data_IF_716716274445
#
_entry.id   IF_716716274445
#
_cell.length_a   1.000
_cell.length_b   1.000
_cell.length_c   1.000
_cell.angle_alpha   90.00
_cell.angle_beta   90.00
_cell.angle_gamma   90.00
#
_symmetry.space_group_name_H-M   'P 1'
#
loop_
_entity.id
_entity.type
_entity.pdbx_description
1 polymer ?
#
# COMPACT_ATOMS: atom_id res chain seq x y z
N UNK A 1 -27.49 -12.20 74.04
CA UNK A 1 -26.06 -11.86 74.30
C UNK A 1 -25.56 -11.08 72.78
N UNK A 2 -25.06 -9.61 72.71
CA UNK A 2 -24.35 -8.71 71.83
C UNK A 2 -25.40 -8.56 70.39
N UNK A 3 -25.66 -7.53 71.16
CA UNK A 3 -26.30 -6.60 69.40
C UNK A 3 -24.77 -5.31 69.23
N UNK A 4 -24.92 -5.23 68.12
CA UNK A 4 -24.47 -3.41 67.63
C UNK A 4 -25.54 -3.49 65.94
N UNK A 5 -25.30 -1.95 65.46
CA UNK A 5 -25.90 -1.25 65.09
C UNK A 5 -25.00 -0.65 63.87
N UNK A 6 -25.65 -0.17 62.65
CA UNK A 6 -25.01 0.73 61.57
C UNK A 6 -23.90 0.50 60.82
N UNK A 7 -24.09 0.84 59.72
CA UNK A 7 -23.77 1.87 58.65
C UNK A 7 -24.41 1.20 56.90
N UNK A 8 -25.55 2.00 56.66
CA UNK A 8 -25.85 2.62 54.88
C UNK A 8 -24.58 3.10 54.49
N UNK A 9 -23.96 2.63 53.63
CA UNK A 9 -23.17 3.71 52.74
C UNK A 9 -23.17 2.82 51.36
N UNK A 10 -24.26 4.11 50.66
CA UNK A 10 -24.46 4.34 48.97
C UNK A 10 -23.03 4.99 48.45
N UNK A 11 -22.52 4.25 48.23
CA UNK A 11 -21.26 4.44 47.16
C UNK A 11 -21.72 3.94 45.75
N UNK A 12 -22.39 5.26 44.72
CA UNK A 12 -22.59 5.28 43.80
C UNK A 12 -20.89 4.75 42.91
N UNK A 13 -20.89 3.87 42.19
CA UNK A 13 -19.58 3.95 41.13
C UNK A 13 -20.09 4.81 39.97
N UNK A 14 -20.22 6.23 39.98
CA UNK A 14 -20.07 6.70 38.55
C UNK A 14 -19.10 6.19 37.68
N UNK A 15 -18.83 5.33 37.37
CA UNK A 15 -18.00 4.96 35.92
C UNK A 15 -18.09 5.79 35.08
N UNK A 16 -17.71 6.98 35.45
CA UNK A 16 -17.40 8.03 34.11
C UNK A 16 -16.07 7.24 33.05
N UNK A 17 -16.82 7.68 31.72
CA UNK A 17 -16.35 7.21 30.94
C UNK A 17 -14.48 7.64 30.44
N UNK A 18 -13.59 6.45 30.11
CA UNK A 18 -12.60 6.66 29.37
C UNK A 18 -12.84 6.02 27.89
N UNK A 19 -13.32 7.37 26.92
CA UNK A 19 -12.98 7.23 25.69
C UNK A 19 -11.69 7.33 25.34
N UNK A 20 -10.22 6.09 25.48
CA UNK A 20 -9.41 5.98 24.80
C UNK A 20 -8.72 4.57 24.50
N UNK A 21 -9.73 3.28 24.14
CA UNK A 21 -9.48 2.02 24.00
C UNK A 21 -9.24 1.99 22.13
N UNK A 22 -7.92 2.41 21.61
CA UNK A 22 -7.81 2.21 20.06
C UNK A 22 -7.65 0.90 19.75
N UNK A 23 -9.05 0.23 19.56
CA UNK A 23 -9.27 -0.50 19.09
C UNK A 23 -9.39 -0.54 17.46
N UNK A 24 -7.79 -1.53 16.86
CA UNK A 24 -7.75 -1.33 15.54
C UNK A 24 -7.82 -2.71 15.11
N UNK A 25 -9.29 -3.32 14.63
CA UNK A 25 -9.77 -4.41 14.37
C UNK A 25 -8.40 -4.86 12.78
N UNK A 26 -8.11 -6.15 13.27
CA UNK A 26 -7.06 -6.75 12.18
C UNK A 26 -7.68 -7.54 10.96
N UNK A 27 -9.17 -6.48 10.31
CA UNK A 27 -9.47 -6.35 9.16
C UNK A 27 -9.92 -5.29 8.78
N UNK A 28 -9.21 -4.33 9.02
CA UNK A 28 -9.95 -3.11 8.54
C UNK A 28 -8.22 -2.80 7.21
N UNK A 29 -7.26 -2.95 7.69
CA UNK A 29 -6.22 -3.10 6.89
C UNK A 29 -6.13 -3.66 5.59
N UNK A 30 -7.14 -4.93 6.04
CA UNK A 30 -6.87 -5.96 4.49
C UNK A 30 -8.42 -5.39 3.92
N UNK A 31 -9.37 -4.44 4.57
CA UNK A 31 -10.64 -3.96 3.94
C UNK A 31 -9.96 -2.75 2.76
N UNK A 32 -9.44 -2.21 3.35
CA UNK A 32 -8.31 -0.74 3.13
C UNK A 32 -7.60 -1.21 1.84
N UNK A 33 -6.64 -2.06 2.27
CA UNK A 33 -5.61 -2.73 0.77
C UNK A 33 -6.75 -3.35 -0.35
N UNK A 34 -7.69 -3.76 -0.08
CA UNK A 34 -8.44 -4.44 -1.82
C UNK A 34 -9.18 -3.43 -2.14
N UNK A 35 -9.73 -2.42 -1.49
CA UNK A 35 -10.29 -1.17 -2.40
C UNK A 35 -8.81 -0.74 -3.00
N UNK A 36 -8.07 -0.50 -2.51
CA UNK A 36 -6.64 0.18 -2.81
C UNK A 36 -6.29 -0.49 -3.85
N UNK A 37 -6.38 -1.48 -3.95
CA UNK A 37 -5.79 -2.54 -5.16
C UNK A 37 -6.85 -2.64 -6.48
N UNK A 38 -8.25 -2.35 -6.10
CA UNK A 38 -9.55 -2.36 -6.70
C UNK A 38 -9.40 -1.38 -7.76
N UNK A 39 -8.74 0.35 -6.97
CA UNK A 39 -8.85 1.47 -7.81
C UNK A 39 -7.28 1.51 -8.59
N UNK A 40 -6.14 0.70 -8.26
CA UNK A 40 -5.30 0.82 -8.86
C UNK A 40 -5.09 -0.05 -10.36
N UNK A 41 -6.18 -0.99 -10.21
CA UNK A 41 -6.30 -1.93 -11.30
C UNK A 41 -6.81 -0.87 -12.19
N UNK A 42 -8.05 0.00 -12.27
CA UNK A 42 -8.57 0.96 -13.03
C UNK A 42 -7.13 2.07 -13.71
N UNK A 43 -6.42 2.34 -12.66
CA UNK A 43 -5.14 3.09 -13.06
C UNK A 43 -4.35 2.63 -13.69
N UNK A 44 -3.89 1.39 -13.58
CA UNK A 44 -3.06 0.30 -14.21
C UNK A 44 -3.71 0.05 -15.83
N UNK A 45 -5.27 -0.59 -16.24
CA UNK A 45 -5.84 -0.16 -17.14
C UNK A 45 -5.60 0.99 -17.70
N UNK A 46 -5.27 2.04 -17.70
CA UNK A 46 -5.45 3.45 -18.21
C UNK A 46 -4.23 3.44 -18.64
N UNK A 47 -3.14 3.69 -17.40
CA UNK A 47 -1.97 4.36 -17.59
C UNK A 47 -0.76 3.45 -17.78
N UNK A 48 -0.60 2.03 -17.69
CA UNK A 48 0.36 1.05 -17.06
C UNK A 48 0.49 0.08 -18.32
N UNK A 49 -0.38 -0.14 -18.78
CA UNK A 49 -0.80 -1.46 -19.37
C UNK A 49 -0.54 -0.93 -20.73
N UNK A 50 -0.39 -0.13 -21.65
CA UNK A 50 0.18 0.22 -22.64
C UNK A 50 1.56 -0.10 -23.16
N UNK A 51 2.50 0.24 -21.83
CA UNK A 51 3.69 -0.62 -22.07
C UNK A 51 4.20 -2.28 -21.13
N UNK A 52 3.39 -2.57 -20.10
CA UNK A 52 3.43 -3.56 -19.09
C UNK A 52 2.58 -4.34 -19.64
N UNK A 53 1.71 -4.63 -20.10
CA UNK A 53 0.88 -5.55 -20.79
C UNK A 53 -0.23 -5.99 -19.69
N UNK A 54 -1.28 -6.72 -20.33
CA UNK A 54 -2.26 -7.07 -19.22
C UNK A 54 -1.88 -8.08 -18.47
N UNK A 55 -0.79 -8.67 -18.60
CA UNK A 55 -0.15 -10.10 -17.68
C UNK A 55 0.93 -9.33 -16.77
N UNK A 56 1.22 -8.00 -17.12
CA UNK A 56 2.54 -7.27 -16.44
C UNK A 56 3.69 -8.17 -16.66
N UNK A 57 4.02 -8.90 -18.11
CA UNK A 57 5.23 -9.45 -18.43
C UNK A 57 6.41 -8.30 -19.37
N UNK A 58 5.68 -7.55 -19.37
CA UNK A 58 6.08 -6.07 -20.88
C UNK A 58 6.60 -7.08 -21.75
N UNK A 59 7.44 -6.22 -22.32
CA UNK A 59 8.23 -6.51 -23.59
C UNK A 59 9.87 -6.91 -23.59
N UNK A 60 10.38 -7.13 -24.79
CA UNK A 60 11.84 -7.55 -24.57
C UNK A 60 12.32 -6.08 -24.30
N UNK A 61 12.09 -4.92 -24.48
CA UNK A 61 12.46 -3.36 -23.92
C UNK A 61 11.94 -3.02 -22.44
N UNK A 62 10.56 -3.60 -22.15
CA UNK A 62 9.94 -3.01 -21.32
C UNK A 62 10.03 -4.00 -19.87
N UNK A 63 10.43 -3.69 -18.60
CA UNK A 63 10.60 -4.57 -17.57
C UNK A 63 9.16 -5.43 -17.60
N UNK A 64 9.22 -6.99 -16.69
CA UNK A 64 8.36 -7.22 -16.21
C UNK A 64 7.82 -6.71 -14.44
N UNK A 65 6.70 -6.40 -14.61
CA UNK A 65 6.34 -6.21 -13.11
C UNK A 65 5.63 -7.28 -12.85
N UNK A 66 5.29 -8.76 -13.29
CA UNK A 66 5.37 -10.04 -12.69
C UNK A 66 6.16 -10.66 -12.74
N UNK A 67 5.97 -11.44 -10.71
CA UNK A 67 7.08 -11.54 -10.36
C UNK A 67 8.39 -11.00 -10.29
N UNK A 68 8.59 -9.55 -9.96
CA UNK A 68 9.84 -8.84 -9.94
C UNK A 68 10.08 -8.80 -8.74
N UNK A 69 11.65 -8.78 -8.71
CA UNK A 69 12.69 -8.71 -8.03
C UNK A 69 12.38 -7.67 -7.73
N UNK A 70 12.75 -6.58 -8.55
CA UNK A 70 12.48 -5.19 -8.77
C UNK A 70 11.83 -4.40 -7.55
N UNK A 71 10.45 -4.75 -7.93
CA UNK A 71 9.31 -4.56 -7.09
C UNK A 71 9.17 -4.85 -5.84
N UNK A 72 10.65 -5.94 -5.28
CA UNK A 72 10.35 -6.83 -4.28
C UNK A 72 11.12 -5.81 -3.22
N UNK A 73 12.23 -5.34 -3.76
CA UNK A 73 13.85 -5.04 -3.15
C UNK A 73 13.85 -3.28 -3.42
N UNK A 74 13.01 -3.11 -4.29
CA UNK A 74 13.36 -1.54 -4.43
C UNK A 74 11.59 -0.80 -4.20
N UNK A 75 11.50 -0.74 -3.32
CA UNK A 75 10.31 -0.48 -3.16
C UNK A 75 10.20 1.15 -3.34
N UNK A 76 10.64 2.02 -2.75
CA UNK A 76 11.06 3.45 -2.90
C UNK A 76 11.73 3.74 -4.14
N UNK A 77 11.89 3.04 -4.76
CA UNK A 77 12.56 3.60 -6.34
C UNK A 77 11.38 3.35 -6.84
N UNK A 78 10.43 1.99 -7.03
CA UNK A 78 9.44 1.21 -7.77
C UNK A 78 8.24 2.90 -7.29
N UNK A 79 8.27 2.84 -6.29
CA UNK A 79 7.24 4.58 -6.44
C UNK A 79 7.78 5.85 -6.92
N UNK A 80 8.89 5.40 -6.93
CA UNK A 80 9.55 6.95 -7.73
C UNK A 80 9.15 6.90 -9.00
N UNK A 81 9.17 5.62 -9.72
CA UNK A 81 9.57 5.23 -11.04
C UNK A 81 8.32 5.81 -11.37
N UNK A 82 7.23 5.45 -10.91
CA UNK A 82 5.83 5.75 -11.07
C UNK A 82 5.33 7.06 -11.09
N UNK A 83 5.56 8.07 -10.09
CA UNK A 83 5.41 9.25 -9.46
C UNK A 83 6.26 9.99 -10.54
N UNK A 84 7.51 10.07 -10.96
CA UNK A 84 8.28 10.91 -11.16
C UNK A 84 8.87 10.37 -13.04
N UNK A 85 8.58 8.63 -13.15
CA UNK A 85 9.66 8.45 -14.55
C UNK A 85 10.24 7.65 -14.27
N UNK A 86 11.27 6.97 -14.58
CA UNK A 86 12.74 6.30 -14.65
C UNK A 86 13.53 6.19 -15.91
N UNK A 87 14.46 6.71 -15.77
CA UNK A 87 15.64 6.08 -16.78
C UNK A 87 16.85 5.72 -16.61
N UNK A 88 17.54 5.13 -17.22
CA UNK A 88 19.03 4.42 -17.19
C UNK A 88 18.83 3.22 -17.20
N UNK A 89 19.81 2.51 -16.91
CA UNK A 89 20.28 1.18 -16.86
C UNK A 89 19.93 0.25 -15.18
N UNK A 90 19.12 -0.92 -15.60
CA UNK A 90 18.48 -1.26 -14.43
C UNK A 90 18.72 -2.82 -14.85
N UNK A 91 18.39 -4.04 -13.62
CA UNK A 91 18.61 -5.09 -13.90
C UNK A 91 16.86 -5.80 -12.92
N UNK A 92 16.61 -6.83 -13.88
CA UNK A 92 15.25 -7.04 -13.35
C UNK A 92 14.93 -8.59 -13.42
N UNK A 93 14.88 -9.46 -13.05
CA UNK A 93 15.07 -10.78 -12.72
C UNK A 93 16.05 -11.36 -13.54
N UNK A 94 16.98 -10.78 -13.53
CA UNK A 94 18.46 -11.44 -14.11
C UNK A 94 18.48 -10.57 -15.38
N UNK A 95 17.43 -9.90 -16.18
CA UNK A 95 17.67 -9.18 -17.65
C UNK A 95 18.04 -7.46 -17.44
N UNK A 96 19.01 -7.16 -18.43
CA UNK A 96 19.18 -5.62 -18.17
C UNK A 96 18.09 -4.66 -19.04
N UNK A 97 17.95 -3.84 -18.73
CA UNK A 97 17.00 -2.75 -19.32
C UNK A 97 17.70 -1.21 -19.06
N UNK A 98 17.64 -0.70 -20.06
CA UNK A 98 17.68 0.42 -20.23
C UNK A 98 17.12 1.86 -20.93
N UNK A 99 15.92 1.41 -20.49
CA UNK A 99 14.32 2.54 -21.49
C UNK A 99 14.30 3.49 -20.48
N UNK A 100 13.37 4.36 -21.38
CA UNK A 100 12.81 5.64 -20.35
C UNK A 100 11.33 5.23 -20.21
N UNK A 101 11.09 5.16 -18.99
CA UNK A 101 9.25 5.71 -18.27
C UNK A 101 9.24 6.79 -18.28
N UNK A 102 8.01 7.37 -18.90
CA UNK A 102 7.87 8.96 -18.76
C UNK A 102 6.94 8.68 -17.27
N UNK A 103 7.01 10.09 -16.43
CA UNK A 103 6.08 10.71 -15.84
C UNK A 103 4.45 10.20 -15.83
N UNK A 104 3.67 9.63 -15.51
CA UNK A 104 2.56 9.59 -15.32
C UNK A 104 1.51 10.83 -15.14
N UNK A 105 2.13 11.36 -14.23
CA UNK A 105 1.30 13.02 -13.77
C UNK A 105 0.14 12.22 -12.77
N UNK A 106 0.22 11.10 -12.38
CA UNK A 106 -0.61 10.87 -11.41
C UNK A 106 -0.49 11.66 -10.09
N UNK A 107 -1.78 11.44 -9.12
CA UNK A 107 -2.00 12.35 -7.95
C UNK A 107 -1.06 11.47 -6.68
N UNK A 108 -0.98 11.48 -5.63
CA UNK A 108 -0.23 10.64 -4.78
C UNK A 108 -1.15 9.36 -4.14
N UNK A 109 -2.24 9.22 -4.15
CA UNK A 109 -3.50 8.71 -4.07
C UNK A 109 -3.59 7.69 -5.03
N UNK A 110 -3.38 7.77 -6.28
CA UNK A 110 -3.44 6.80 -7.57
C UNK A 110 -2.32 6.51 -7.50
N UNK A 111 -1.19 7.00 -7.39
CA UNK A 111 0.07 5.64 -6.83
C UNK A 111 0.06 5.20 -6.40
N UNK A 112 -0.45 5.66 -4.96
CA UNK A 112 -0.34 4.36 -4.00
C UNK A 112 -1.62 3.29 -4.25
N UNK A 113 -2.50 3.33 -5.08
CA UNK A 113 -3.31 2.64 -5.21
C UNK A 113 -2.67 1.59 -6.75
N UNK A 114 -2.09 2.31 -7.59
CA UNK A 114 -1.68 1.44 -8.21
C UNK A 114 -0.34 0.62 -8.20
N UNK A 115 0.55 1.05 -7.36
CA UNK A 115 1.71 0.31 -6.28
C UNK A 115 1.02 -1.03 -5.96
N UNK A 116 -0.27 -0.30 -5.14
CA UNK A 116 -1.05 -1.61 -4.33
C UNK A 116 -1.58 -2.84 -5.16
N UNK A 117 -1.98 -2.46 -5.85
CA UNK A 117 -2.27 -3.11 -7.41
C UNK A 117 -1.06 -4.02 -7.92
N UNK A 118 -0.51 -3.49 -8.74
CA UNK A 118 1.23 -3.83 -9.18
C UNK A 118 1.63 -5.31 -8.28
N UNK A 119 1.99 -4.61 -7.07
CA UNK A 119 2.98 -5.34 -6.03
C UNK A 119 2.02 -6.60 -5.04
N UNK A 120 0.44 -6.90 -5.63
CA UNK A 120 -0.53 -7.99 -5.49
C UNK A 120 -1.02 -8.79 -6.64
N UNK A 121 -0.06 -8.57 -7.75
CA UNK A 121 -0.53 -8.97 -8.76
C UNK A 121 0.43 -9.82 -9.24
N UNK A 122 0.11 -10.87 -10.37
CA UNK A 122 0.92 -12.00 -11.09
C UNK A 122 1.92 -12.31 -10.31
N UNK A 123 1.74 -13.42 -9.10
CA UNK A 123 2.72 -13.68 -8.06
C UNK A 123 3.18 -12.88 -7.88
N UNK A 124 3.60 -11.25 -7.50
CA UNK A 124 3.75 -10.35 -6.30
C UNK A 124 2.75 -10.56 -5.04
N UNK A 125 3.40 -10.67 -3.93
CA UNK A 125 2.87 -10.74 -2.61
C UNK A 125 3.52 -9.54 -1.41
N UNK A 126 3.10 -8.71 -1.56
CA UNK A 126 3.12 -7.74 -0.50
C UNK A 126 1.65 -7.35 0.95
N UNK A 127 2.36 -7.67 1.42
CA UNK A 127 1.79 -7.75 3.08
C UNK A 127 1.69 -5.83 3.43
N UNK A 128 2.48 -4.97 3.14
CA UNK A 128 2.51 -4.04 3.66
C UNK A 128 1.91 -3.02 2.78
N UNK A 129 0.72 -2.02 2.91
CA UNK A 129 -0.18 -1.25 2.01
C UNK A 129 0.90 -0.11 1.93
N UNK A 130 1.57 -0.03 0.13
CA UNK A 130 1.42 1.80 0.48
C UNK A 130 0.54 2.29 0.72
N UNK A 131 1.07 3.28 1.27
CA UNK A 131 0.17 4.42 1.49
C UNK A 131 0.73 6.18 0.57
N UNK A 132 -0.50 6.90 0.90
CA UNK A 132 -0.37 8.48 0.52
C UNK A 132 0.59 8.93 1.08
N UNK A 133 1.11 8.95 2.41
CA UNK A 133 2.24 9.85 3.20
C UNK A 133 3.39 8.85 2.17
N UNK A 134 3.50 7.71 2.90
CA UNK A 134 5.00 7.07 1.57
C UNK A 134 5.10 7.51 0.63
N UNK A 135 4.07 7.46 -0.22
CA UNK A 135 3.98 8.34 -1.90
C UNK A 135 4.46 9.76 -1.62
N UNK A 136 4.00 10.51 -0.64
CA UNK A 136 4.39 11.91 -0.36
C UNK A 136 5.84 11.81 -0.28
N UNK A 137 6.55 11.13 0.84
CA UNK A 137 7.60 11.36 1.36
C UNK A 137 8.76 11.02 0.20
N UNK A 138 8.60 9.97 -0.79
CA UNK A 138 9.22 10.07 -2.09
C UNK A 138 9.92 11.48 -2.56
N UNK A 139 10.92 11.77 -2.78
CA UNK A 139 11.30 13.22 -3.41
C UNK A 139 12.02 13.13 -4.72
N UNK A 140 11.94 13.65 -5.52
CA UNK A 140 12.09 13.61 -6.98
C UNK A 140 13.83 13.34 -6.91
#
# INVERSE_FOLDING_TARGET
>A
MKGFYIVIVTIGILIFGDENSSYQPLNQSNNELTKSIQRGNEVYADFCIQCHLGNGKGSETVPPLAASDWLLNKRKESIHAVKYGQSGPIKVNGKNYNGMMSPMGLTDEEVADVMNYIMNSWGNKQTKMVTVSEVQAVKK
#
